data_IF_813457815383
#
_entry.id   IF_813457815383
#
_cell.length_a   1.000
_cell.length_b   1.000
_cell.length_c   1.000
_cell.angle_alpha   90.00
_cell.angle_beta   90.00
_cell.angle_gamma   90.00
#
_symmetry.space_group_name_H-M   'P 1'
#
loop_
_entity.id
_entity.type
_entity.pdbx_description
1 polymer ?
#
# COMPACT_ATOMS: atom_id res chain seq x y z
N UNK A 1 -4.03 -21.09 17.70
CA UNK A 1 -5.60 -21.01 17.37
C UNK A 1 -5.64 -21.53 16.85
N UNK A 2 -6.61 -22.59 16.52
CA UNK A 2 -7.27 -23.11 15.06
C UNK A 2 -7.68 -22.23 14.24
N UNK A 3 -8.08 -22.86 13.32
CA UNK A 3 -8.69 -21.99 11.58
C UNK A 3 -9.77 -21.63 12.11
N UNK A 4 -11.26 -22.16 12.67
CA UNK A 4 -12.24 -22.09 13.12
C UNK A 4 -12.53 -20.62 13.78
N UNK A 5 -11.28 -20.65 15.04
CA UNK A 5 -11.21 -19.40 15.81
C UNK A 5 -10.95 -18.17 15.40
N UNK A 6 -10.13 -18.36 14.71
CA UNK A 6 -9.54 -17.22 13.74
C UNK A 6 -10.56 -16.86 12.82
N UNK A 7 -11.30 -18.36 12.27
CA UNK A 7 -12.70 -17.32 11.13
C UNK A 7 -13.76 -16.62 11.99
N UNK A 8 -13.69 -17.26 13.38
CA UNK A 8 -14.80 -16.45 14.05
C UNK A 8 -14.26 -15.25 14.77
N UNK A 9 -13.24 -15.13 14.73
CA UNK A 9 -12.77 -13.10 14.77
C UNK A 9 -12.87 -12.51 13.67
N UNK A 10 -12.47 -13.04 12.54
CA UNK A 10 -12.56 -12.54 11.29
C UNK A 10 -14.06 -12.11 10.87
N UNK A 11 -15.13 -13.24 11.22
CA UNK A 11 -16.89 -12.65 11.18
C UNK A 11 -17.22 -11.80 12.36
N UNK A 12 -16.72 -11.77 13.10
CA UNK A 12 -17.05 -10.65 14.24
C UNK A 12 -16.31 -9.53 13.98
N UNK A 13 -15.43 -8.83 13.07
CA UNK A 13 -14.27 -7.69 12.90
C UNK A 13 -14.93 -7.31 12.13
N UNK A 14 -15.77 -8.20 10.78
CA UNK A 14 -16.50 -7.78 9.30
C UNK A 14 -17.71 -7.31 10.35
N UNK A 15 -18.58 -7.51 10.80
CA UNK A 15 -19.62 -7.68 11.58
C UNK A 15 -19.70 -6.44 12.09
N UNK A 16 -18.53 -5.88 12.70
CA UNK A 16 -18.22 -4.60 13.63
C UNK A 16 -17.81 -3.67 12.65
N UNK A 17 -17.90 -3.74 11.61
CA UNK A 17 -17.77 -2.81 10.52
C UNK A 17 -19.26 -1.71 10.55
N UNK A 18 -19.14 -0.64 10.87
CA UNK A 18 -20.22 0.42 10.10
C UNK A 18 -20.93 0.34 9.03
N UNK A 19 -21.97 0.09 8.81
CA UNK A 19 -22.86 0.17 7.07
C UNK A 19 -22.29 1.32 6.84
N UNK A 20 -21.14 1.53 5.80
CA UNK A 20 -20.53 2.83 5.23
C UNK A 20 -21.48 3.15 3.95
N UNK A 21 -22.33 4.35 4.34
CA UNK A 21 -22.80 4.94 3.72
C UNK A 21 -22.13 5.74 2.79
N UNK A 22 -20.77 6.09 2.94
CA UNK A 22 -19.66 6.96 1.88
C UNK A 22 -19.96 6.71 0.40
N UNK A 23 -20.73 6.85 -0.53
CA UNK A 23 -20.73 7.23 -1.67
C UNK A 23 -19.60 8.30 -1.94
N UNK A 24 -18.74 8.73 -1.69
CA UNK A 24 -18.05 10.34 -2.35
C UNK A 24 -18.82 10.28 -3.73
N UNK A 25 -19.00 11.42 -3.72
CA UNK A 25 -19.29 12.34 -5.04
C UNK A 25 -18.26 12.27 -5.84
N UNK A 26 -18.32 12.37 -7.15
CA UNK A 26 -16.80 12.97 -8.16
C UNK A 26 -15.79 11.89 -8.29
N UNK A 27 -15.53 10.62 -8.68
CA UNK A 27 -14.56 10.43 -8.89
C UNK A 27 -13.33 9.46 -8.47
N UNK A 28 -13.49 9.76 -6.80
CA UNK A 28 -12.96 9.43 -5.95
C UNK A 28 -13.66 7.78 -5.13
N UNK A 29 -13.44 6.54 -5.87
CA UNK A 29 -13.49 5.52 -5.12
C UNK A 29 -12.39 5.18 -4.06
N UNK A 30 -12.71 5.57 -3.02
CA UNK A 30 -12.12 5.15 -1.62
C UNK A 30 -12.06 3.39 -1.58
N UNK A 31 -11.85 2.63 -2.49
CA UNK A 31 -11.49 1.00 -2.13
C UNK A 31 -11.64 1.27 -0.90
N UNK A 32 -10.67 2.03 0.17
CA UNK A 32 -10.94 1.47 1.55
C UNK A 32 -11.82 2.37 2.37
N UNK A 33 -13.45 1.57 2.24
CA UNK A 33 -13.98 2.26 3.26
C UNK A 33 -13.34 1.71 4.57
N UNK A 34 -14.28 1.51 5.92
CA UNK A 34 -13.57 0.87 7.25
C UNK A 34 -13.36 -0.48 6.93
N UNK A 35 -12.00 -1.25 6.52
CA UNK A 35 -11.80 -2.41 6.18
C UNK A 35 -11.70 -3.27 7.07
N UNK A 36 -12.58 -4.17 7.55
CA UNK A 36 -12.36 -5.19 8.67
C UNK A 36 -10.37 -5.37 8.62
N UNK A 37 -10.32 -5.65 9.94
CA UNK A 37 -9.04 -6.34 10.25
C UNK A 37 -8.79 -6.90 11.90
N UNK A 38 -8.18 -8.15 12.04
CA UNK A 38 -7.55 -8.53 12.98
C UNK A 38 -5.87 -8.60 13.46
N UNK A 39 -5.25 -8.29 14.48
CA UNK A 39 -3.84 -8.39 14.31
C UNK A 39 -3.59 -9.85 15.36
N UNK A 40 -2.87 -10.73 14.82
CA UNK A 40 -2.13 -11.76 15.31
C UNK A 40 -0.81 -12.17 15.40
N UNK A 41 -0.53 -13.02 16.52
CA UNK A 41 0.96 -13.60 16.05
C UNK A 41 0.95 -15.03 15.99
N UNK A 42 2.53 -14.67 14.86
CA UNK A 42 2.22 -16.00 14.05
C UNK A 42 3.83 -16.26 14.43
N UNK A 43 4.19 -17.46 14.80
CA UNK A 43 5.85 -18.05 15.12
C UNK A 43 5.50 -19.70 14.37
N UNK A 44 6.13 -19.27 12.95
CA UNK A 44 6.01 -20.46 11.87
C UNK A 44 4.77 -20.33 11.68
N UNK A 45 4.01 -21.38 11.92
CA UNK A 45 2.81 -22.31 11.40
C UNK A 45 1.47 -21.91 12.25
N UNK A 46 1.95 -21.39 13.99
CA UNK A 46 0.93 -21.19 14.36
C UNK A 46 0.95 -19.96 14.96
N UNK A 47 -0.67 -19.57 14.86
CA UNK A 47 -1.46 -18.23 15.54
C UNK A 47 -1.36 -18.00 16.85
N UNK A 48 -1.83 -17.16 16.97
CA UNK A 48 -1.70 -16.90 18.79
C UNK A 48 -2.67 -15.14 19.22
N UNK A 49 -3.03 -15.38 19.63
CA UNK A 49 -3.68 -13.62 20.51
C UNK A 49 -2.16 -13.03 21.04
N UNK A 50 -2.42 -11.78 20.77
CA UNK A 50 -1.04 -11.40 21.80
C UNK A 50 -2.12 -11.07 23.03
N UNK A 51 -1.23 -11.03 23.84
CA UNK A 51 -1.67 -11.03 25.29
C UNK A 51 -0.53 -10.29 25.85
N UNK A 52 -0.73 -9.53 26.82
CA UNK A 52 0.08 -8.88 27.83
C UNK A 52 1.07 -8.01 26.96
N UNK A 53 2.83 -8.26 26.79
CA UNK A 53 3.23 -8.17 26.64
C UNK A 53 3.58 -8.27 25.58
N UNK A 54 3.23 -9.52 24.63
CA UNK A 54 3.13 -10.51 23.66
C UNK A 54 2.65 -9.65 22.84
N UNK A 55 3.08 -9.05 21.64
CA UNK A 55 2.74 -8.49 20.40
C UNK A 55 2.19 -8.85 19.13
N UNK A 56 0.99 -8.61 18.21
CA UNK A 56 0.74 -9.24 17.32
C UNK A 56 1.99 -8.74 16.40
N UNK A 57 1.95 -9.82 15.27
CA UNK A 57 3.08 -9.84 13.99
C UNK A 57 2.75 -9.31 12.72
N UNK A 58 1.52 -9.95 12.58
CA UNK A 58 0.66 -9.97 11.78
C UNK A 58 -0.51 -9.14 11.40
N UNK A 59 -1.32 -8.65 10.34
CA UNK A 59 -2.73 -8.32 10.40
C UNK A 59 -3.04 -8.87 9.17
N UNK A 60 -4.62 -9.34 9.97
CA UNK A 60 -5.14 -10.05 8.63
C UNK A 60 -6.63 -9.62 7.85
N UNK A 61 -6.37 -9.24 7.04
CA UNK A 61 -7.48 -8.44 6.35
C UNK A 61 -8.74 -9.49 5.46
N UNK A 62 -9.75 -9.39 5.86
CA UNK A 62 -10.61 -10.08 4.86
C UNK A 62 -10.85 -9.53 3.67
N UNK A 63 -11.87 -9.60 2.93
CA UNK A 63 -11.85 -9.35 1.59
C UNK A 63 -13.80 -8.17 2.23
N UNK A 64 -13.70 -7.16 1.67
CA UNK A 64 -14.24 -5.89 1.71
C UNK A 64 -15.72 -7.28 1.50
N UNK A 65 -16.99 -7.03 2.26
CA UNK A 65 -18.21 -7.04 1.18
C UNK A 65 -18.40 -6.97 -0.06
N UNK A 66 -18.82 -6.82 -1.25
CA UNK A 66 -19.00 -6.34 -2.50
C UNK A 66 -17.93 -6.38 -2.94
N UNK A 67 -16.48 -6.35 -2.91
CA UNK A 67 -15.47 -6.33 -3.36
C UNK A 67 -14.98 -7.35 -3.23
N UNK A 68 -15.14 -9.02 -3.33
CA UNK A 68 -14.77 -9.98 -3.27
C UNK A 68 -13.50 -10.73 -2.95
N UNK A 69 -12.74 -10.04 -4.39
CA UNK A 69 -11.22 -10.16 -4.48
C UNK A 69 -10.34 -9.46 -4.15
N UNK A 70 -10.41 -8.68 -3.54
CA UNK A 70 -9.85 -7.36 -3.34
C UNK A 70 -8.39 -7.48 -2.45
N UNK A 71 -8.94 -8.69 -1.52
CA UNK A 71 -7.43 -9.02 -0.75
C UNK A 71 -6.74 -9.83 -2.12
N UNK A 72 -6.92 -10.14 -3.28
CA UNK A 72 -6.34 -10.78 -4.17
C UNK A 72 -5.81 -9.65 -4.80
N UNK A 73 -6.64 -8.44 -5.24
CA UNK A 73 -6.03 -7.69 -5.87
C UNK A 73 -4.84 -6.51 -5.49
N UNK A 74 -4.80 -6.77 -3.86
CA UNK A 74 -3.76 -5.88 -3.05
C UNK A 74 -2.57 -6.85 -2.84
N UNK A 75 -2.25 -8.47 -2.99
CA UNK A 75 -1.65 -9.26 -2.76
C UNK A 75 -0.69 -9.34 -4.24
N UNK A 76 -1.50 -9.12 -5.53
CA UNK A 76 -0.81 -9.02 -6.66
C UNK A 76 0.25 -7.89 -6.46
N UNK A 77 -0.64 -6.57 -5.87
CA UNK A 77 -0.21 -5.26 -6.43
C UNK A 77 1.28 -5.16 -4.91
N UNK A 78 1.19 -5.48 -3.92
CA UNK A 78 2.05 -5.66 -3.22
C UNK A 78 3.33 -6.26 -3.20
N UNK A 79 3.11 -7.75 -3.91
CA UNK A 79 3.84 -8.58 -4.47
C UNK A 79 4.76 -8.02 -5.75
N UNK A 80 4.03 -7.31 -6.49
CA UNK A 80 4.07 -6.11 -8.11
C UNK A 80 5.38 -5.65 -7.04
N UNK A 81 5.12 -4.58 -6.37
CA UNK A 81 5.72 -3.51 -5.22
C UNK A 81 7.23 -4.43 -5.50
N UNK A 82 7.18 -5.27 -4.55
CA UNK A 82 8.40 -6.20 -3.62
C UNK A 82 9.31 -6.89 -4.86
N UNK A 83 8.52 -7.29 -6.24
CA UNK A 83 9.46 -7.49 -7.34
C UNK A 83 10.04 -6.43 -8.39
N UNK A 84 9.94 -5.31 -8.22
CA UNK A 84 10.25 -4.09 -8.66
C UNK A 84 11.53 -3.75 -8.20
N UNK A 85 11.62 -4.07 -6.53
CA UNK A 85 12.35 -3.77 -5.78
C UNK A 85 12.32 -2.90 -4.95
N UNK A 86 10.91 -2.66 -4.68
CA UNK A 86 10.19 -1.50 -3.57
C UNK A 86 10.44 -2.44 -2.36
N UNK A 87 10.53 -1.15 -1.39
CA UNK A 87 10.06 -1.84 -0.24
C UNK A 87 9.11 -1.77 0.17
N UNK A 88 8.44 -2.73 0.32
CA UNK A 88 7.41 -3.46 0.31
C UNK A 88 6.97 -4.25 1.46
N UNK A 89 5.69 -4.13 2.54
CA UNK A 89 5.67 -5.17 3.56
C UNK A 89 5.30 -6.45 2.98
N UNK A 90 5.73 -7.79 3.38
CA UNK A 90 5.06 -8.88 3.26
C UNK A 90 3.60 -9.29 3.28
N UNK A 91 3.31 -9.94 2.19
CA UNK A 91 2.07 -10.21 2.07
C UNK A 91 1.73 -11.53 1.26
N UNK A 92 0.82 -12.77 1.91
CA UNK A 92 0.38 -13.80 1.24
C UNK A 92 -1.33 -13.62 1.26
N UNK A 93 -1.85 -14.79 0.63
CA UNK A 93 -3.21 -14.91 0.88
C UNK A 93 -3.51 -16.21 1.41
N UNK A 94 -4.51 -16.35 2.69
CA UNK A 94 -4.62 -17.38 3.07
C UNK A 94 -6.27 -17.54 3.80
N UNK A 95 -6.73 -18.47 4.05
CA UNK A 95 -8.12 -18.90 4.22
C UNK A 95 -8.13 -19.66 5.65
N UNK A 96 -8.99 -18.82 6.89
CA UNK A 96 -9.66 -19.43 7.76
C UNK A 96 -11.33 -19.81 8.00
N UNK A 97 -11.23 -20.73 8.47
CA UNK A 97 -12.68 -21.36 8.12
C UNK A 97 -13.60 -20.77 7.08
N UNK A 98 -13.04 -21.14 5.70
CA UNK A 98 -13.80 -20.84 4.83
C UNK A 98 -13.45 -19.45 4.05
N UNK A 99 -13.36 -18.29 4.99
CA UNK A 99 -12.75 -17.13 4.68
C UNK A 99 -11.14 -16.64 4.57
N UNK A 100 -11.10 -16.30 3.09
CA UNK A 100 -9.66 -15.64 2.49
C UNK A 100 -9.55 -14.32 3.26
N UNK A 101 -8.45 -14.24 3.30
CA UNK A 101 -7.67 -13.39 4.04
C UNK A 101 -6.49 -12.75 3.75
N UNK A 102 -6.17 -11.16 3.21
CA UNK A 102 -5.10 -10.80 2.79
C UNK A 102 -3.79 -10.85 4.07
N UNK A 103 -2.98 -11.67 4.61
CA UNK A 103 -2.34 -12.01 5.44
C UNK A 103 -0.91 -10.74 5.63
N UNK A 104 -0.79 -9.81 6.47
CA UNK A 104 0.38 -8.79 6.04
C UNK A 104 1.15 -8.98 7.53
N UNK A 105 2.79 -9.24 6.87
CA UNK A 105 3.79 -8.91 8.20
C UNK A 105 3.51 -7.82 8.90
N UNK A 106 4.26 -7.33 9.99
CA UNK A 106 4.48 -6.04 9.98
C UNK A 106 5.56 -5.62 10.52
N UNK A 107 5.65 -4.67 9.69
CA UNK A 107 6.88 -4.09 9.57
C UNK A 107 7.66 -3.44 11.37
N UNK A 108 6.75 -2.83 11.29
CA UNK A 108 6.84 -2.20 13.18
C UNK A 108 7.05 -3.02 14.01
N UNK A 109 7.30 -4.14 13.98
CA UNK A 109 7.67 -5.50 14.49
C UNK A 109 9.21 -5.66 14.40
N UNK A 110 9.88 -6.00 15.41
CA UNK A 110 11.17 -6.49 14.97
C UNK A 110 11.38 -7.99 16.32
N UNK A 111 12.17 -8.80 15.76
CA UNK A 111 12.45 -10.05 16.42
C UNK A 111 14.22 -9.57 16.81
N UNK A 112 14.40 -9.68 18.31
CA UNK A 112 16.08 -9.81 19.02
C UNK A 112 16.42 -11.04 18.63
N UNK A 113 17.78 -11.36 19.08
CA UNK A 113 18.33 -11.99 18.80
C UNK A 113 18.02 -13.34 20.10
N UNK A 114 17.64 -12.57 20.85
CA UNK A 114 17.65 -13.59 22.28
C UNK A 114 15.85 -14.34 21.49
N UNK A 115 15.18 -14.42 20.41
CA UNK A 115 14.02 -14.70 19.55
C UNK A 115 12.26 -13.86 20.31
N UNK A 116 12.73 -12.69 21.00
CA UNK A 116 11.62 -12.01 21.47
C UNK A 116 11.54 -11.22 20.42
N UNK A 117 10.26 -10.91 20.30
CA UNK A 117 9.50 -10.00 19.54
C UNK A 117 9.33 -8.33 20.67
N UNK A 118 9.73 -7.31 19.86
CA UNK A 118 9.27 -5.58 19.96
C UNK A 118 8.69 -5.40 19.41
N UNK A 119 8.09 -3.92 19.58
CA UNK A 119 7.54 -2.80 19.16
C UNK A 119 8.26 -2.26 18.42
N UNK A 120 8.54 -1.59 17.44
CA UNK A 120 8.77 -0.24 16.88
C UNK A 120 7.97 0.64 16.78
N UNK A 121 8.48 1.82 16.91
CA UNK A 121 7.54 3.11 17.24
C UNK A 121 7.58 2.99 15.73
N UNK A 122 6.24 3.90 15.24
CA UNK A 122 6.30 4.03 13.68
C UNK A 122 5.18 4.90 13.83
N UNK A 123 5.05 6.22 12.91
CA UNK A 123 4.09 7.76 12.54
C UNK A 123 3.64 7.45 11.34
N UNK A 124 2.58 7.86 10.64
CA UNK A 124 1.56 7.62 9.55
C UNK A 124 2.46 9.45 9.03
N UNK A 125 2.39 9.51 7.84
CA UNK A 125 2.59 11.18 7.81
C UNK A 125 1.21 12.01 7.87
N UNK A 126 0.12 11.75 8.67
CA UNK A 126 -0.64 12.79 9.30
C UNK A 126 0.00 13.00 10.72
N UNK A 127 0.19 12.24 11.24
CA UNK A 127 1.15 12.15 12.31
C UNK A 127 1.87 12.78 12.55
N UNK A 128 3.36 12.70 11.39
CA UNK A 128 4.14 13.14 11.25
C UNK A 128 4.26 14.60 11.45
N UNK A 129 3.72 15.26 10.08
CA UNK A 129 3.27 16.51 10.00
C UNK A 129 2.17 16.91 11.33
N UNK A 130 1.41 16.30 11.82
CA UNK A 130 0.34 17.26 12.59
C UNK A 130 -0.77 17.42 12.36
N UNK A 131 -0.92 16.65 10.83
CA UNK A 131 -2.43 16.70 9.88
C UNK A 131 -3.48 15.97 10.94
N UNK A 132 -4.45 16.54 11.25
CA UNK A 132 -6.00 15.57 11.79
C UNK A 132 -5.80 14.82 10.36
N UNK A 133 -6.48 13.21 11.05
CA UNK A 133 -6.56 12.31 10.63
C UNK A 133 -7.80 12.23 9.53
N UNK A 134 -8.70 13.13 9.63
CA UNK A 134 -9.90 13.45 8.88
C UNK A 134 -9.14 14.15 7.54
N UNK A 135 -8.21 14.65 7.37
CA UNK A 135 -7.64 15.16 6.49
C UNK A 135 -6.64 14.39 5.39
N UNK A 136 -6.56 13.04 5.65
CA UNK A 136 -5.70 12.57 4.93
C UNK A 136 -5.40 12.58 3.39
N UNK A 137 -6.42 13.06 2.80
CA UNK A 137 -5.98 13.37 1.36
C UNK A 137 -5.84 15.01 1.23
N UNK A 138 -4.81 15.32 0.23
CA UNK A 138 -4.39 16.81 -0.34
C UNK A 138 -5.02 16.95 -0.65
N UNK A 139 -6.16 16.90 -1.64
CA UNK A 139 -7.14 17.77 -2.20
C UNK A 139 -7.69 17.90 -1.12
N UNK A 140 -7.96 17.78 0.31
CA UNK A 140 -8.43 17.91 1.45
C UNK A 140 -8.25 18.50 2.34
N UNK A 141 -6.67 19.24 1.91
CA UNK A 141 -5.94 20.04 2.81
C UNK A 141 -4.79 19.12 3.91
N UNK A 142 -4.57 18.14 3.51
CA UNK A 142 -3.99 17.07 4.13
C UNK A 142 -2.40 17.11 3.58
N UNK A 143 -1.24 16.42 3.82
CA UNK A 143 -0.12 16.33 3.43
C UNK A 143 0.16 15.98 1.77
N UNK A 144 0.57 17.01 1.10
CA UNK A 144 0.79 16.27 -0.02
C UNK A 144 1.98 15.50 -0.18
N UNK A 145 2.89 15.22 -1.73
CA UNK A 145 3.95 14.46 -2.14
C UNK A 145 4.94 15.48 -1.03
N UNK A 146 5.27 16.84 -1.97
CA UNK A 146 6.24 18.01 -1.68
C UNK A 146 6.65 18.08 -0.23
N UNK A 147 5.10 17.83 1.17
CA UNK A 147 5.73 18.04 2.51
C UNK A 147 5.63 16.99 2.71
N UNK A 148 5.56 15.59 2.41
CA UNK A 148 5.85 14.62 2.95
C UNK A 148 7.22 14.25 2.17
N UNK A 149 8.02 14.97 1.41
CA UNK A 149 9.59 14.55 0.50
C UNK A 149 10.66 15.17 1.58
N UNK A 150 9.77 16.71 1.83
CA UNK A 150 10.58 17.56 2.88
C UNK A 150 10.93 17.24 4.16
N UNK A 151 9.12 16.39 4.93
CA UNK A 151 9.75 16.05 5.97
C UNK A 151 10.64 14.48 6.11
N UNK A 152 10.58 13.91 5.10
CA UNK A 152 11.64 12.92 4.82
C UNK A 152 13.61 13.54 4.95
N UNK A 153 13.43 14.25 4.18
CA UNK A 153 14.67 15.34 3.77
C UNK A 153 15.20 15.61 5.07
N UNK A 154 14.51 15.90 5.73
CA UNK A 154 14.97 16.82 7.39
C UNK A 154 14.86 15.51 8.35
N UNK A 155 13.93 14.73 8.43
CA UNK A 155 14.00 13.74 9.20
C UNK A 155 14.84 12.92 9.30
N UNK A 156 14.95 12.02 7.77
CA UNK A 156 15.32 10.58 8.18
C UNK A 156 17.01 10.90 8.32
N UNK A 157 17.17 9.58 8.76
CA UNK A 157 18.59 9.25 8.64
C UNK A 157 19.49 9.00 7.40
N UNK A 158 18.60 8.45 6.40
CA UNK A 158 19.34 8.67 5.14
C UNK A 158 18.44 9.22 4.11
N UNK A 159 18.60 10.35 4.20
CA UNK A 159 17.32 10.88 3.52
C UNK A 159 17.42 10.99 1.64
N UNK A 160 18.55 10.81 1.17
CA UNK A 160 18.84 10.72 0.16
C UNK A 160 18.05 9.40 -0.47
N UNK A 161 18.16 8.24 -0.03
CA UNK A 161 17.71 6.89 -0.30
C UNK A 161 16.06 6.93 0.29
N UNK A 162 15.46 7.95 1.52
CA UNK A 162 14.19 7.51 1.69
C UNK A 162 13.38 8.54 0.74
N UNK A 163 13.94 9.81 -0.10
CA UNK A 163 12.94 10.49 -0.78
C UNK A 163 12.99 9.56 -2.11
N UNK A 164 14.16 9.25 -2.57
CA UNK A 164 13.93 8.19 -3.63
C UNK A 164 13.36 7.05 -3.67
N UNK A 165 12.95 6.62 -2.04
CA UNK A 165 12.16 4.97 -1.72
C UNK A 165 10.50 5.99 -1.89
N UNK A 166 10.40 7.52 -1.56
CA UNK A 166 9.64 7.90 -1.74
C UNK A 166 8.52 7.93 -2.98
N UNK A 167 9.57 8.72 -4.04
CA UNK A 167 9.45 8.88 -5.65
C UNK A 167 9.13 7.55 -5.77
N UNK A 168 9.80 6.61 -5.63
CA UNK A 168 9.40 5.16 -6.45
C UNK A 168 8.08 4.53 -5.92
N UNK A 169 7.51 4.85 -4.94
CA UNK A 169 6.59 4.26 -4.68
C UNK A 169 4.86 5.07 -4.62
N UNK A 170 5.05 6.58 -4.88
CA UNK A 170 4.56 7.40 -5.98
C UNK A 170 4.60 7.22 -6.92
N UNK A 171 5.49 7.30 -8.15
CA UNK A 171 5.22 6.45 -9.19
C UNK A 171 4.51 5.36 -9.65
N UNK A 172 4.89 4.37 -8.76
CA UNK A 172 4.19 3.08 -8.38
C UNK A 172 3.14 3.12 -8.71
N UNK A 173 2.31 3.92 -7.62
CA UNK A 173 0.34 4.27 -7.29
C UNK A 173 0.38 5.39 -8.58
N UNK A 174 1.19 5.79 -9.32
CA UNK A 174 0.55 6.30 -10.83
C UNK A 174 0.49 4.76 -11.57
N UNK A 175 1.40 3.98 -11.68
CA UNK A 175 1.39 3.43 -12.91
C UNK A 175 0.42 2.34 -12.26
N UNK A 176 0.37 2.26 -11.42
CA UNK A 176 -1.00 1.43 -10.87
C UNK A 176 -2.77 1.58 -10.95
N UNK A 177 -2.67 3.09 -10.85
CA UNK A 177 -3.49 3.47 -10.57
C UNK A 177 -4.64 3.72 -9.25
N UNK A 178 -3.12 3.35 -8.41
CA UNK A 178 -3.38 3.57 -6.55
C UNK A 178 -3.73 4.81 -6.46
N UNK A 179 -5.31 5.22 -6.13
CA UNK A 179 -5.95 6.23 -6.38
C UNK A 179 -6.25 6.55 -4.75
N UNK A 180 -5.15 5.48 -3.82
CA UNK A 180 -5.82 5.41 -2.58
C UNK A 180 -4.57 5.72 -1.36
N UNK A 181 -3.46 6.12 -2.16
CA UNK A 181 -2.48 6.02 -1.90
C UNK A 181 -2.10 7.72 -1.13
N UNK A 182 -3.06 7.67 0.01
CA UNK A 182 -3.13 9.10 0.78
C UNK A 182 -1.76 9.21 2.17
N UNK A 183 -2.12 10.64 2.86
CA UNK A 183 -0.92 10.36 3.73
C UNK A 183 -0.70 9.44 5.04
N UNK A 184 -2.01 8.69 5.27
CA UNK A 184 -2.16 7.77 6.75
C UNK A 184 -1.64 6.17 5.75
N UNK A 185 -1.12 6.18 4.32
CA UNK A 185 -0.19 5.02 3.81
C UNK A 185 0.81 5.37 3.94
N UNK A 186 1.63 6.24 4.18
CA UNK A 186 2.87 6.77 3.80
C UNK A 186 2.91 6.39 5.48
N UNK A 187 4.33 5.92 6.16
CA UNK A 187 4.70 6.12 7.73
C UNK A 187 6.34 6.77 7.36
N UNK A 188 6.30 6.90 9.07
CA UNK A 188 8.18 6.51 9.04
C UNK A 188 8.08 5.43 10.65
N UNK A 189 9.50 4.69 10.00
CA UNK A 189 9.97 3.94 11.60
C UNK A 189 10.74 4.59 12.37
N UNK A 190 10.77 5.28 13.18
CA UNK A 190 11.42 5.40 14.57
C UNK A 190 12.29 4.24 15.34
N UNK A 191 13.66 4.19 15.52
CA UNK A 191 14.62 3.64 16.13
C UNK A 191 15.90 4.04 16.76
N UNK A 192 15.43 4.56 18.36
CA UNK A 192 16.46 5.69 18.99
C UNK A 192 16.00 6.61 18.10
N UNK A 193 17.63 7.03 17.97
CA UNK A 193 17.99 8.43 16.85
C UNK A 193 17.40 8.15 15.14
N UNK A 194 17.08 6.84 14.88
CA UNK A 194 17.25 6.79 13.27
C UNK A 194 15.64 6.39 13.11
N UNK A 195 15.26 7.73 11.87
CA UNK A 195 14.12 7.75 11.32
C UNK A 195 14.19 7.04 10.00
N UNK A 196 13.73 6.26 9.54
CA UNK A 196 13.47 5.97 7.97
C UNK A 196 12.42 5.72 7.57
N UNK A 197 11.93 5.93 6.11
CA UNK A 197 10.34 5.77 5.88
C UNK A 197 10.43 3.58 5.44
N UNK A 198 9.07 4.16 5.89
CA UNK A 198 8.57 2.57 6.56
C UNK A 198 8.64 1.76 5.07
N UNK A 199 8.30 -0.12 4.93
CA UNK A 199 7.89 -0.22 3.20
C UNK A 199 6.44 -0.24 3.34
N UNK A 200 6.08 0.00 2.04
CA UNK A 200 4.72 0.22 1.53
C UNK A 200 4.04 -0.61 2.00
N UNK A 201 2.70 -0.55 2.55
CA UNK A 201 1.65 -1.35 2.69
C UNK A 201 0.08 -0.61 2.41
N UNK A 202 -0.93 -1.51 1.99
CA UNK A 202 -2.15 -1.00 1.85
C UNK A 202 -1.84 -0.21 0.69
N UNK A 203 -1.32 -0.75 -0.20
CA UNK A 203 -1.61 -0.77 -2.02
C UNK A 203 -1.89 -1.53 -2.82
N UNK A 204 -3.26 -0.65 -3.45
CA UNK A 204 -4.24 -1.11 -4.08
C UNK A 204 -4.58 -0.56 -5.69
N UNK A 205 -5.00 -1.40 -6.63
CA UNK A 205 -4.92 -0.76 -7.83
C UNK A 205 -6.27 -0.80 -8.21
N UNK A 206 -7.03 0.74 -8.30
CA UNK A 206 -8.05 0.67 -9.27
C UNK A 206 -8.63 -0.08 -10.68
N UNK A 207 -7.28 -0.35 -10.86
CA UNK A 207 -7.56 -0.82 -12.91
C UNK A 207 -7.99 -2.36 -12.48
N UNK A 208 -8.10 -2.50 -11.73
CA UNK A 208 -9.12 -4.03 -11.33
C UNK A 208 -10.68 -3.38 -11.41
N UNK A 209 -10.27 -2.69 -11.25
CA UNK A 209 -12.77 -2.16 -11.08
C UNK A 209 -12.71 -1.21 -12.50
N UNK A 210 -11.81 -0.83 -12.99
CA UNK A 210 -11.75 0.85 -13.96
C UNK A 210 -11.25 0.11 -15.28
N UNK A 211 -11.38 1.34 -16.17
CA UNK A 211 -10.85 0.84 -17.48
C UNK A 211 -8.97 2.11 -17.22
N UNK A 212 -8.57 2.21 -16.26
CA UNK A 212 -7.76 3.77 -15.72
C UNK A 212 -8.01 4.88 -16.20
N UNK A 213 -6.97 6.25 -15.85
CA UNK A 213 -7.30 7.38 -16.44
C UNK A 213 -7.89 8.18 -16.19
N UNK A 214 -9.65 7.62 -15.09
CA UNK A 214 -10.47 8.76 -14.62
C UNK A 214 -9.96 8.58 -13.11
N UNK A 215 -9.20 8.17 -12.54
CA UNK A 215 -8.56 8.36 -11.12
C UNK A 215 -8.07 9.46 -11.02
N UNK A 216 -8.39 9.74 -9.81
CA UNK A 216 -7.16 11.24 -9.26
C UNK A 216 -6.06 9.98 -8.03
N UNK A 217 -5.01 10.59 -8.46
CA UNK A 217 -4.10 9.93 -7.06
C UNK A 217 -4.58 11.02 -5.85
N UNK A 218 -4.04 10.43 -4.88
CA UNK A 218 -4.68 10.73 -3.11
C UNK A 218 -3.32 12.26 -2.99
N UNK A 219 -2.66 12.31 -3.96
CA UNK A 219 -0.93 13.09 -3.69
C UNK A 219 -0.85 13.36 -4.55
N UNK A 220 -1.12 14.76 -5.47
CA UNK A 220 -0.83 15.38 -6.57
C UNK A 220 0.74 15.54 -6.57
N UNK A 221 1.03 15.42 -8.20
CA UNK A 221 2.28 15.97 -8.82
C UNK A 221 2.54 16.76 -9.79
N UNK A 222 3.21 18.09 -9.29
CA UNK A 222 3.27 19.16 -10.06
C UNK A 222 1.90 19.83 -9.99
N UNK A 223 1.07 19.63 -9.03
CA UNK A 223 -0.53 19.67 -8.69
C UNK A 223 -1.39 19.13 -9.35
N UNK A 224 -1.33 18.05 -10.52
CA UNK A 224 -1.95 17.09 -11.01
C UNK A 224 -2.05 16.19 -10.13
N UNK A 225 -3.87 15.70 -9.99
CA UNK A 225 -4.11 14.61 -9.80
C UNK A 225 -4.52 13.30 -10.42
N UNK A 226 -5.06 14.20 -11.32
CA UNK A 226 -5.70 13.18 -12.34
C UNK A 226 -4.47 12.32 -13.29
N UNK A 227 -5.12 11.20 -12.99
CA UNK A 227 -3.72 9.75 -13.17
C UNK A 227 -3.68 10.02 -14.99
N UNK A 228 -4.24 10.31 -15.51
CA UNK A 228 -4.32 10.69 -17.09
C UNK A 228 -3.81 11.94 -17.49
N UNK A 229 -3.68 12.83 -17.03
CA UNK A 229 -2.56 14.43 -17.07
C UNK A 229 -1.33 14.52 -16.64
N UNK A 230 -1.14 13.34 -15.80
CA UNK A 230 0.42 13.39 -15.52
C UNK A 230 1.30 12.92 -16.73
N UNK A 231 2.49 13.12 -16.63
CA UNK A 231 3.71 13.03 -18.06
C UNK A 231 4.66 12.86 -17.56
N UNK A 232 5.74 12.05 -18.06
CA UNK A 232 7.07 12.31 -17.60
C UNK A 232 7.56 13.17 -17.36
N UNK A 233 7.42 15.00 -18.28
CA UNK A 233 7.55 15.50 -17.93
C UNK A 233 7.01 16.46 -16.67
N UNK A 234 6.00 16.60 -16.44
CA UNK A 234 4.97 17.09 -14.78
C UNK A 234 6.18 15.88 -13.76
N UNK A 235 6.34 14.61 -13.82
CA UNK A 235 7.38 14.09 -13.06
C UNK A 235 8.97 15.07 -12.76
N UNK A 236 9.56 15.33 -14.06
CA UNK A 236 10.73 15.54 -14.00
C UNK A 236 10.75 17.39 -13.57
N UNK A 237 9.52 17.93 -13.40
CA UNK A 237 9.19 19.58 -12.99
C UNK A 237 9.18 19.36 -11.78
N UNK A 238 8.58 17.98 -10.83
CA UNK A 238 8.84 17.83 -9.97
C UNK A 238 9.91 17.39 -8.89
N UNK A 239 11.02 16.93 -9.64
CA UNK A 239 12.10 16.29 -9.31
C UNK A 239 12.65 16.67 -7.74
N UNK A 240 13.17 17.85 -8.29
CA UNK A 240 13.65 18.87 -7.08
C UNK A 240 12.53 19.39 -5.82
N UNK A 241 11.58 19.78 -6.08
CA UNK A 241 10.60 19.45 -5.11
C UNK A 241 10.37 17.98 -4.16
N UNK A 242 10.70 16.74 -5.06
CA UNK A 242 10.45 16.04 -4.15
C UNK A 242 12.25 15.55 -3.81
N UNK A 243 12.94 15.87 -3.92
CA UNK A 243 14.35 16.10 -2.94
C UNK A 243 15.17 14.53 -3.90
N UNK A 244 15.01 14.91 -5.12
CA UNK A 244 15.61 13.62 -6.19
C UNK A 244 16.16 14.44 -7.22
N UNK A 245 17.28 13.75 -7.92
CA UNK A 245 17.78 14.01 -9.30
C UNK A 245 16.61 13.97 -10.61
N UNK A 246 16.66 15.18 -11.54
CA UNK A 246 15.61 15.17 -12.77
C UNK A 246 16.08 13.85 -13.44
N UNK A 247 17.26 13.33 -14.23
CA UNK A 247 17.65 12.32 -14.75
C UNK A 247 17.66 11.45 -14.02
N UNK A 248 17.76 11.02 -12.45
CA UNK A 248 17.42 9.39 -11.90
C UNK A 248 15.80 9.79 -11.88
N UNK A 249 14.77 10.50 -11.99
CA UNK A 249 13.83 10.09 -11.99
C UNK A 249 13.05 9.66 -13.20
N UNK A 250 13.83 10.34 -14.36
CA UNK A 250 13.09 9.62 -15.31
C UNK A 250 13.56 8.30 -15.97
N UNK A 251 15.09 7.86 -15.32
CA UNK A 251 15.63 6.14 -15.13
C UNK A 251 14.61 5.66 -14.87
N UNK A 252 14.01 6.52 -13.46
CA UNK A 252 13.10 5.26 -12.51
C UNK A 252 12.39 4.82 -12.84
N UNK A 253 11.75 5.96 -13.43
CA UNK A 253 10.07 5.68 -14.12
C UNK A 253 10.17 4.79 -14.89
N UNK A 254 11.34 5.30 -16.01
CA UNK A 254 11.12 3.73 -17.33
C UNK A 254 11.48 2.39 -16.82
N UNK A 255 12.13 2.75 -15.42
CA UNK A 255 12.64 1.05 -14.84
C UNK A 255 11.60 0.24 -14.48
N UNK A 256 10.31 1.02 -13.73
CA UNK A 256 9.58 0.69 -13.71
C UNK A 256 8.13 0.29 -14.61
N UNK A 257 8.28 1.27 -15.47
CA UNK A 257 7.34 0.77 -16.41
C UNK A 257 8.22 -0.73 -17.22
N UNK A 258 8.82 -0.47 -17.47
CA UNK A 258 9.66 -1.71 -18.19
C UNK A 258 9.20 -3.04 -17.82
N UNK A 259 9.11 -2.91 -16.45
CA UNK A 259 9.13 -3.90 -15.61
C UNK A 259 7.82 -4.65 -14.97
N UNK A 260 6.96 -3.88 -14.64
CA UNK A 260 5.61 -3.41 -13.93
C UNK A 260 4.84 -4.89 -14.84
N UNK A 261 4.76 -4.80 -15.90
CA UNK A 261 3.36 -6.34 -16.36
C UNK A 261 4.27 -7.45 -15.78
N UNK A 262 5.45 -7.54 -16.20
CA UNK A 262 6.24 -9.07 -15.84
C UNK A 262 6.08 -9.02 -14.60
N UNK A 263 6.53 -8.29 -13.93
CA UNK A 263 6.25 -8.48 -12.40
C UNK A 263 4.99 -8.43 -11.82
N UNK A 264 4.11 -7.88 -12.06
CA UNK A 264 2.54 -8.40 -11.79
C UNK A 264 2.45 -9.74 -12.42
N UNK A 265 2.30 -10.28 -13.58
CA UNK A 265 1.83 -11.33 -13.84
C UNK A 265 2.70 -12.57 -13.54
N UNK A 266 4.25 -12.07 -12.53
CA UNK A 266 4.97 -13.19 -11.92
C UNK A 266 4.04 -13.33 -10.17
N UNK A 267 3.50 -11.73 -9.48
CA UNK A 267 2.96 -11.84 -8.88
C UNK A 267 1.51 -12.63 -8.56
N UNK A 268 0.66 -12.62 -9.49
CA UNK A 268 -0.42 -13.19 -9.96
C UNK A 268 -0.40 -14.44 -10.03
N UNK A 269 0.71 -15.23 -10.46
CA UNK A 269 0.93 -16.61 -10.93
C UNK A 269 1.99 -17.35 -9.18
N UNK A 270 1.69 -16.64 -8.36
CA UNK A 270 1.77 -16.70 -7.10
C UNK A 270 0.74 -17.96 -6.57
N UNK A 271 1.00 -19.30 -5.79
CA UNK A 271 0.01 -20.22 -5.87
C UNK A 271 -1.15 -19.47 -4.83
N UNK A 272 -0.45 -18.75 -3.66
CA UNK A 272 -1.35 -18.44 -2.97
C UNK A 272 -2.63 -17.35 -3.69
N UNK A 273 -2.44 -17.03 -4.91
CA UNK A 273 -3.21 -16.40 -5.75
C UNK A 273 -3.63 -16.74 -6.66
N UNK A 274 -3.02 -17.74 -7.73
CA UNK A 274 -3.23 -18.03 -8.59
C UNK A 274 -4.47 -19.63 -8.74
N UNK A 275 -4.45 -19.91 -7.99
CA UNK A 275 -5.70 -21.44 -7.31
C UNK A 275 -7.13 -20.41 -7.59
N UNK A 276 -7.04 -19.68 -6.96
CA UNK A 276 -8.78 -18.95 -6.89
C UNK A 276 -9.02 -18.50 -8.27
N UNK A 277 -8.32 -18.40 -9.73
CA UNK A 277 -8.81 -17.96 -10.82
C UNK A 277 -9.35 -17.12 -10.85
N UNK A 278 -9.16 -15.88 -10.29
CA UNK A 278 -10.25 -14.98 -9.69
C UNK A 278 -10.23 -13.57 -11.61
N UNK A 279 -11.30 -13.37 -12.02
CA UNK A 279 -11.58 -12.80 -12.97
C UNK A 279 -11.17 -11.35 -12.83
N UNK A 280 -11.39 -10.82 -11.65
CA UNK A 280 -11.04 -9.51 -11.25
C UNK A 280 -9.20 -9.39 -11.15
N UNK A 281 -8.03 -10.56 -10.80
CA UNK A 281 -6.83 -10.80 -11.54
C UNK A 281 -6.50 -10.68 -12.54
N UNK A 282 -7.49 -11.30 -13.36
CA UNK A 282 -7.15 -11.19 -14.64
C UNK A 282 -7.47 -9.59 -15.50
N UNK A 283 -8.65 -9.39 -15.26
CA UNK A 283 -9.32 -7.87 -15.83
C UNK A 283 -7.69 -6.67 -14.76
N UNK A 284 -7.30 -7.26 -13.68
CA UNK A 284 -6.08 -6.07 -13.41
C UNK A 284 -5.00 -6.10 -14.64
N UNK A 285 -4.88 -6.87 -14.81
CA UNK A 285 -3.26 -7.46 -15.58
C UNK A 285 -3.74 -6.94 -16.88
N UNK A 286 -4.52 -6.94 -17.55
CA UNK A 286 -5.20 -6.69 -19.02
C UNK A 286 -5.37 -5.15 -18.76
N UNK A 287 -5.52 -4.70 -18.24
CA UNK A 287 -6.25 -2.87 -17.66
C UNK A 287 -4.91 -2.45 -17.49
N UNK A 288 -4.27 -2.93 -16.91
CA UNK A 288 -2.87 -2.23 -16.13
C UNK A 288 -1.68 -2.50 -17.74
N UNK A 289 -1.84 -3.55 -18.34
CA UNK A 289 -1.29 -3.60 -20.04
C UNK A 289 -1.47 -2.63 -20.88
N UNK A 290 -2.97 -2.48 -21.18
CA UNK A 290 -3.75 -1.41 -21.51
C UNK A 290 -3.53 0.02 -21.25
N UNK A 291 -3.30 0.27 -20.12
CA UNK A 291 -3.17 1.51 -19.31
C UNK A 291 -1.69 2.23 -19.37
N UNK A 292 -0.56 1.67 -19.06
CA UNK A 292 0.82 1.24 -19.22
C UNK A 292 1.39 1.59 -20.82
N UNK A 293 0.32 1.19 -21.42
CA UNK A 293 0.75 1.01 -23.09
C UNK A 293 0.15 2.83 -23.87
N UNK A 294 -0.49 3.47 -22.99
CA UNK A 294 -1.00 4.77 -23.27
C UNK A 294 -0.06 5.81 -22.35
N UNK A 295 0.44 5.62 -21.70
CA UNK A 295 1.56 6.14 -20.50
C UNK A 295 3.01 6.98 -22.04
N UNK A 296 2.82 8.32 -22.21
CA UNK A 296 3.73 8.58 -23.18
C UNK A 296 4.51 9.68 -22.63
#
# INVERSE_FOLDING_TARGET
>A
MDNSEIGDMLRRAMADLPVSSEAVPDGKFSLAGVQAKIALRKDGSVWSSPHGASPSTHILKPANPGMEDQDLVEAVTMGTARRLGLSAAHVDVSEFDGLRCLVVERYDRARLPDGRWVRVHQEDMCQATGTPPFRKYESQWGAGAREVAELIANLSSNADEDTRRLVQALTFNWLICGTDAHARNYSVVLRGGNVRLAPLYDVNSHLAYTDGGSGDLSMGIDGIFRVSLLTRRRWVDEAMHLHVDPDWMVTEIDRQMARLIDSMHAAADVDSVSRYGSSVVTRLLETTERWVGRLE
#
